data_IF_444259618241
#
_entry.id   IF_444259618241
#
_cell.length_a   1.000
_cell.length_b   1.000
_cell.length_c   1.000
_cell.angle_alpha   90.00
_cell.angle_beta   90.00
_cell.angle_gamma   90.00
#
_symmetry.space_group_name_H-M   'P 1'
#
loop_
_entity.id
_entity.type
_entity.pdbx_description
1 polymer ?
#
# COMPACT_ATOMS: atom_id res chain seq x y z
N UNK A 1 26.79 28.91 27.25
CA UNK A 1 27.31 27.69 25.70
C UNK A 1 27.34 26.26 25.92
N UNK A 2 26.79 25.59 27.52
CA UNK A 2 26.73 24.53 27.51
C UNK A 2 24.59 24.29 26.87
N UNK A 3 24.05 25.03 27.06
CA UNK A 3 22.82 24.69 26.76
C UNK A 3 22.47 24.62 25.24
N UNK A 4 23.10 25.11 24.29
CA UNK A 4 23.16 25.33 23.02
C UNK A 4 23.45 23.43 22.00
N UNK A 5 24.69 22.75 23.06
CA UNK A 5 25.35 21.55 22.85
C UNK A 5 24.14 20.60 23.30
N UNK A 6 22.81 20.22 23.92
CA UNK A 6 22.37 19.85 24.15
C UNK A 6 20.95 19.51 23.44
N UNK A 7 20.75 20.91 22.95
CA UNK A 7 19.83 21.39 21.34
C UNK A 7 20.32 20.96 20.37
N UNK A 8 21.38 20.66 19.98
CA UNK A 8 22.84 19.59 18.95
C UNK A 8 22.23 18.63 19.26
N UNK A 9 22.25 17.78 20.13
CA UNK A 9 22.37 16.54 20.56
C UNK A 9 20.47 15.92 20.43
N UNK A 10 20.03 16.94 20.00
CA UNK A 10 18.64 16.24 19.95
C UNK A 10 18.05 16.36 18.32
N UNK A 11 19.07 15.83 17.63
CA UNK A 11 18.54 15.67 16.21
C UNK A 11 17.72 14.63 16.14
N UNK A 12 16.46 14.97 15.50
CA UNK A 12 15.68 13.74 15.19
C UNK A 12 15.74 13.02 14.12
N UNK A 13 16.81 12.18 14.88
CA UNK A 13 17.21 10.24 14.29
C UNK A 13 15.75 9.49 14.63
N UNK A 14 14.59 9.79 15.22
CA UNK A 14 14.08 8.73 14.93
C UNK A 14 12.68 9.11 14.53
N UNK A 15 12.66 9.08 13.21
CA UNK A 15 11.39 9.05 12.78
C UNK A 15 10.86 7.94 11.92
N UNK A 16 9.60 7.56 11.45
CA UNK A 16 9.14 6.43 11.08
C UNK A 16 7.88 7.17 9.68
N UNK A 17 8.71 6.84 8.41
CA UNK A 17 8.04 7.17 7.46
C UNK A 17 6.81 6.57 6.65
N UNK A 18 6.06 6.68 6.20
CA UNK A 18 5.11 5.89 5.76
C UNK A 18 4.98 7.07 3.86
N UNK A 19 5.58 5.60 3.26
CA UNK A 19 6.11 6.11 1.68
C UNK A 19 4.74 5.59 0.89
N UNK A 20 4.79 5.97 -0.49
CA UNK A 20 3.89 5.06 -1.76
C UNK A 20 3.19 5.89 -1.83
N UNK A 21 2.21 6.98 -1.34
CA UNK A 21 1.44 7.69 -1.58
C UNK A 21 1.61 9.27 -2.27
N UNK A 22 0.72 9.92 -2.89
CA UNK A 22 1.09 11.50 -3.06
C UNK A 22 1.68 11.95 -2.19
N UNK A 23 1.76 12.00 -0.85
CA UNK A 23 2.42 12.91 0.34
C UNK A 23 3.32 11.32 0.79
N UNK A 24 4.55 11.88 1.76
CA UNK A 24 4.91 10.85 2.44
C UNK A 24 4.85 11.51 3.66
N UNK A 25 4.48 11.00 4.72
CA UNK A 25 3.71 10.98 6.10
C UNK A 25 5.18 10.60 7.07
N UNK A 26 5.05 11.38 8.19
CA UNK A 26 6.93 11.30 9.00
C UNK A 26 5.87 11.56 10.69
N UNK A 27 6.43 10.18 11.23
CA UNK A 27 6.05 10.02 12.10
C UNK A 27 7.23 9.88 13.50
N UNK A 28 7.10 10.49 14.47
CA UNK A 28 7.90 10.66 15.83
C UNK A 28 7.58 9.24 16.36
N UNK A 29 8.61 8.41 16.61
CA UNK A 29 8.79 7.25 17.19
C UNK A 29 8.47 7.21 18.08
N UNK A 30 8.69 8.00 19.36
CA UNK A 30 8.72 7.85 20.32
C UNK A 30 7.10 8.40 20.97
N UNK A 31 6.67 9.39 20.12
CA UNK A 31 5.15 9.74 20.80
C UNK A 31 4.35 9.47 19.49
N UNK A 32 3.12 8.76 19.22
CA UNK A 32 2.80 7.88 20.20
C UNK A 32 4.02 6.72 20.24
N UNK A 33 3.94 5.21 20.81
CA UNK A 33 5.11 4.47 20.72
C UNK A 33 5.27 3.75 19.87
N UNK A 34 5.91 3.58 19.49
CA UNK A 34 6.41 2.68 17.78
C UNK A 34 5.47 1.68 17.25
N UNK A 35 5.12 0.93 18.85
CA UNK A 35 3.70 0.06 18.38
C UNK A 35 2.62 0.80 17.82
N UNK A 36 2.32 1.48 18.12
CA UNK A 36 0.85 2.38 17.92
C UNK A 36 1.06 2.74 16.53
N UNK A 37 2.71 3.23 16.29
CA UNK A 37 2.37 3.85 14.94
C UNK A 37 2.66 2.88 13.85
N UNK A 38 3.33 1.73 13.73
CA UNK A 38 3.11 0.48 13.33
C UNK A 38 2.15 0.01 12.66
N UNK A 39 0.98 -0.34 14.06
CA UNK A 39 0.04 -0.86 13.45
C UNK A 39 -0.84 0.36 12.75
N UNK A 40 -0.83 1.34 13.03
CA UNK A 40 -1.50 2.01 12.39
C UNK A 40 -1.31 2.57 10.79
N UNK A 41 0.02 2.51 11.16
CA UNK A 41 0.61 2.24 9.03
C UNK A 41 0.24 0.87 8.27
N UNK A 42 0.39 -0.26 9.40
CA UNK A 42 -0.43 -1.34 8.86
C UNK A 42 -2.19 -1.27 8.35
N UNK A 43 -2.52 -1.11 9.58
CA UNK A 43 -4.24 -0.46 8.96
C UNK A 43 -4.43 0.31 7.90
N UNK A 44 -3.64 1.20 7.64
CA UNK A 44 -3.57 2.12 6.93
C UNK A 44 -3.94 1.90 5.33
N UNK A 45 -2.35 0.83 5.34
CA UNK A 45 -2.02 0.19 4.21
C UNK A 45 -2.88 -1.16 4.13
N UNK A 46 -3.13 -1.32 4.76
CA UNK A 46 -4.83 -2.88 4.71
C UNK A 46 -5.85 -1.70 3.48
N UNK A 47 -6.14 -0.68 4.57
CA UNK A 47 -7.40 -0.34 4.03
C UNK A 47 -7.30 0.22 2.78
N UNK A 48 -5.77 0.89 2.34
CA UNK A 48 -5.79 1.33 1.02
C UNK A 48 -5.43 0.33 -0.32
N UNK A 49 -5.26 -0.82 0.13
CA UNK A 49 -5.07 -2.08 -0.42
C UNK A 49 -6.29 -2.32 -0.77
N UNK A 50 -7.59 -2.97 0.51
CA UNK A 50 -8.93 -2.71 0.06
C UNK A 50 -9.77 -2.31 -0.47
N UNK A 51 -9.47 -1.12 -0.44
CA UNK A 51 -10.16 -0.10 -1.35
C UNK A 51 -9.78 -0.08 -3.02
N UNK A 52 -8.47 0.01 -3.02
CA UNK A 52 -7.90 -0.28 -4.41
C UNK A 52 -8.53 -1.80 -5.04
N UNK A 53 -8.60 -2.98 -4.47
CA UNK A 53 -9.55 -4.04 -4.99
C UNK A 53 -10.75 -3.80 -5.30
N UNK A 54 -11.21 -3.01 -4.26
CA UNK A 54 -12.56 -2.76 -4.62
C UNK A 54 -12.80 -2.39 -5.93
N UNK A 55 -12.17 -1.23 -6.40
CA UNK A 55 -12.26 -0.71 -7.14
C UNK A 55 -11.85 -0.77 -8.54
N UNK A 56 -10.77 -1.55 -8.70
CA UNK A 56 -10.27 -2.30 -9.86
C UNK A 56 -9.77 -3.87 -9.98
N UNK A 57 -10.39 -4.51 -9.15
CA UNK A 57 -10.64 -5.84 -9.62
C UNK A 57 -11.82 -6.35 -9.25
N UNK A 58 -12.29 -5.48 -9.63
CA UNK A 58 -13.92 -6.04 -10.55
C UNK A 58 -14.09 -5.73 -11.77
N UNK A 59 -14.34 -7.11 -12.42
CA UNK A 59 -14.70 -7.58 -14.15
C UNK A 59 -15.70 -8.00 -13.70
N UNK A 60 -16.47 -7.33 -14.93
CA UNK A 60 -17.58 -7.68 -16.14
C UNK A 60 -17.87 -8.22 -17.28
N UNK A 61 -18.70 -8.38 -17.98
CA UNK A 61 -18.80 -8.85 -18.86
C UNK A 61 -18.11 -8.02 -20.24
N UNK A 62 -18.23 -6.73 -20.14
CA UNK A 62 -17.93 -5.68 -20.82
C UNK A 62 -16.51 -5.20 -20.99
N UNK A 63 -15.73 -5.74 -20.03
CA UNK A 63 -14.30 -5.83 -19.52
C UNK A 63 -13.38 -6.16 -20.76
N UNK A 64 -12.52 -5.37 -21.72
CA UNK A 64 -11.71 -6.25 -22.64
C UNK A 64 -10.65 -6.95 -21.72
N UNK A 65 -10.18 -7.42 -22.73
CA UNK A 65 -8.85 -8.15 -22.50
C UNK A 65 -7.58 -7.37 -21.72
N UNK A 66 -7.04 -6.40 -23.05
CA UNK A 66 -6.03 -5.35 -22.60
C UNK A 66 -6.10 -5.02 -20.78
N UNK A 67 -7.48 -4.05 -20.82
CA UNK A 67 -7.99 -3.28 -19.57
C UNK A 67 -8.11 -3.92 -18.21
N UNK A 68 -8.40 -5.62 -18.70
CA UNK A 68 -8.12 -6.58 -17.06
C UNK A 68 -6.87 -6.80 -17.13
N UNK A 69 -5.65 -7.27 -18.08
CA UNK A 69 -4.64 -7.55 -17.81
C UNK A 69 -3.96 -5.88 -17.59
N UNK A 70 -3.50 -5.11 -18.07
CA UNK A 70 -3.29 -3.67 -17.86
C UNK A 70 -3.56 -3.46 -15.80
N UNK A 71 -5.28 -3.35 -15.50
CA UNK A 71 -5.71 -3.43 -14.03
C UNK A 71 -4.91 -4.47 -13.12
N UNK A 72 -4.97 -5.65 -13.50
CA UNK A 72 -4.20 -6.80 -12.78
C UNK A 72 -3.06 -6.83 -12.66
N UNK A 73 -1.89 -6.07 -13.59
CA UNK A 73 -0.71 -5.81 -13.36
C UNK A 73 -0.58 -5.03 -13.03
N UNK A 74 -0.90 -3.92 -13.05
CA UNK A 74 -1.06 -2.06 -12.14
C UNK A 74 -1.15 -2.83 -10.30
N UNK A 75 -1.94 -3.42 -9.92
CA UNK A 75 -2.74 -3.81 -9.11
C UNK A 75 -1.27 -4.82 -7.88
N UNK A 76 -0.75 -5.66 -9.13
CA UNK A 76 0.40 -6.74 -8.85
C UNK A 76 1.70 -5.87 -8.40
N UNK A 77 2.02 -4.80 -9.27
CA UNK A 77 3.47 -4.11 -9.05
C UNK A 77 3.15 -2.83 -7.83
N UNK A 78 1.48 -2.48 -7.37
CA UNK A 78 1.33 -1.85 -6.49
C UNK A 78 1.48 -2.90 -4.94
N UNK A 79 1.61 -3.94 -5.52
CA UNK A 79 1.75 -5.25 -4.23
C UNK A 79 0.57 -4.93 -3.70
N UNK A 80 -0.95 -4.37 -4.05
CA UNK A 80 -2.18 -5.06 -3.38
C UNK A 80 -2.50 -6.34 -3.68
N UNK A 81 -2.30 -6.67 -4.35
CA UNK A 81 -2.22 -8.20 -4.84
C UNK A 81 -1.25 -8.91 -4.64
N UNK A 82 -1.39 -10.02 -4.09
CA UNK A 82 -0.16 -10.98 -4.09
C UNK A 82 0.06 -12.01 -5.66
N UNK A 83 0.81 -12.78 -5.44
CA UNK A 83 1.24 -13.63 -7.14
C UNK A 83 -0.21 -14.72 -7.16
N UNK A 84 -0.33 -15.09 -5.61
CA UNK A 84 -1.41 -16.22 -6.10
C UNK A 84 -2.61 -15.44 -6.44
N UNK A 85 -3.15 -14.44 -5.60
CA UNK A 85 -4.04 -13.72 -6.18
C UNK A 85 -4.38 -13.48 -7.83
N UNK A 86 -2.73 -12.68 -8.23
CA UNK A 86 -3.18 -12.96 -9.60
C UNK A 86 -2.95 -13.89 -10.26
N UNK A 87 -2.83 -14.67 -10.06
CA UNK A 87 -2.89 -16.35 -10.67
C UNK A 87 -4.16 -16.58 -11.04
N UNK A 88 -4.90 -16.35 -10.01
CA UNK A 88 -6.29 -16.34 -9.52
C UNK A 88 -7.43 -15.80 -10.09
N UNK A 89 -7.35 -14.28 -10.65
CA UNK A 89 -7.78 -13.64 -11.52
C UNK A 89 -7.64 -13.73 -12.81
N UNK A 90 -6.78 -14.06 -13.06
CA UNK A 90 -5.83 -14.61 -14.47
C UNK A 90 -6.96 -16.04 -14.82
N UNK A 91 -7.01 -17.43 -13.78
CA UNK A 91 -7.83 -18.22 -14.30
C UNK A 91 -9.16 -17.71 -14.39
N UNK A 92 -10.14 -17.35 -13.53
CA UNK A 92 -11.11 -17.07 -13.41
C UNK A 92 -11.44 -15.69 -14.87
N UNK A 93 -10.77 -14.99 -15.21
CA UNK A 93 -10.99 -14.19 -16.67
C UNK A 93 -10.78 -14.91 -17.96
N UNK A 94 -9.90 -15.84 -17.83
CA UNK A 94 -9.91 -16.73 -19.10
C UNK A 94 -10.86 -18.16 -19.20
N UNK A 95 -11.42 -18.72 -17.80
CA UNK A 95 -12.62 -19.39 -17.55
C UNK A 95 -13.79 -18.58 -18.09
N UNK A 96 -14.17 -17.73 -17.56
CA UNK A 96 -15.36 -16.40 -18.17
C UNK A 96 -15.83 -16.54 -19.61
N UNK A 97 -14.67 -16.10 -20.46
CA UNK A 97 -14.33 -16.46 -21.82
C UNK A 97 -14.69 -17.54 -22.57
N UNK A 98 -14.28 -18.71 -21.77
CA UNK A 98 -14.41 -20.02 -22.40
C UNK A 98 -16.02 -20.45 -22.46
N UNK A 99 -16.58 -20.18 -21.66
CA UNK A 99 -18.71 -20.33 -21.56
C UNK A 99 -19.06 -19.21 -22.49
#
# INVERSE_FOLDING_TARGET
MLIAIIAYFKQHQDDIFLVGGQINLTFYRAIPNEHDVLEFIEKTRNEVKAYLKERYAVFDATTTELDFYSRINWLREKEVISPAEFAEYKTNFDTQRLL
#
